data_IF_385139785452
#
_entry.id   IF_385139785452
#
_cell.length_a   1.000
_cell.length_b   1.000
_cell.length_c   1.000
_cell.angle_alpha   90.00
_cell.angle_beta   90.00
_cell.angle_gamma   90.00
#
_symmetry.space_group_name_H-M   'P 1'
#
loop_
_entity.id
_entity.type
_entity.pdbx_description
1 polymer ?
#
# COMPACT_ATOMS: atom_id res chain seq x y z
N UNK A 1 -4.63 12.83 2.01
CA UNK A 1 -3.72 12.42 2.96
C UNK A 1 -2.70 12.42 2.77
N UNK A 2 -1.45 12.25 3.82
CA UNK A 2 -0.26 12.10 3.31
C UNK A 2 -0.09 10.46 3.55
N UNK A 3 1.01 10.36 2.48
CA UNK A 3 1.60 8.89 3.02
C UNK A 3 3.18 8.88 3.49
N UNK A 4 3.23 8.40 4.64
CA UNK A 4 4.75 8.30 5.51
C UNK A 4 5.03 6.89 5.67
N UNK A 5 6.03 6.62 5.05
CA UNK A 5 6.95 5.31 5.03
C UNK A 5 7.60 4.76 6.29
N UNK A 6 7.10 3.87 6.80
CA UNK A 6 8.60 3.49 8.08
C UNK A 6 9.43 2.76 7.96
N UNK A 7 9.59 1.80 6.67
CA UNK A 7 10.37 1.05 6.27
C UNK A 7 11.20 1.29 5.15
N UNK A 8 12.91 1.17 5.70
CA UNK A 8 14.26 1.41 4.76
C UNK A 8 14.17 1.16 3.32
N UNK A 9 12.99 -0.33 3.01
CA UNK A 9 13.52 -1.12 2.07
C UNK A 9 12.59 -0.87 0.83
N UNK A 10 11.94 0.55 0.78
CA UNK A 10 11.04 0.95 0.20
C UNK A 10 11.31 1.98 0.00
N UNK A 11 10.62 3.10 -1.34
CA UNK A 11 11.05 3.96 -1.45
C UNK A 11 9.88 4.87 -2.00
N UNK A 12 9.19 5.59 -1.30
CA UNK A 12 7.65 6.16 -2.10
C UNK A 12 7.98 7.40 -3.08
N UNK A 13 7.32 7.48 -4.17
CA UNK A 13 7.26 8.10 -5.35
C UNK A 13 6.30 8.97 -4.81
N UNK A 14 5.57 9.35 -4.00
CA UNK A 14 4.25 10.28 -3.69
C UNK A 14 3.20 9.34 -4.48
N UNK A 15 2.05 10.56 -4.40
CA UNK A 15 0.41 10.37 -5.30
C UNK A 15 0.59 10.35 -6.32
N UNK A 16 0.03 10.03 -7.19
CA UNK A 16 0.38 10.25 -8.52
C UNK A 16 -1.02 10.86 -8.75
N UNK A 17 -1.42 11.97 -8.97
CA UNK A 17 -2.84 12.36 -9.70
C UNK A 17 -3.68 12.09 -10.57
N UNK A 18 -2.87 11.38 -11.66
CA UNK A 18 -3.26 11.16 -12.99
C UNK A 18 -3.72 9.47 -12.59
N UNK A 19 -3.59 8.67 -11.60
CA UNK A 19 -3.66 7.52 -11.28
C UNK A 19 -4.59 7.25 -10.22
N UNK A 20 -4.54 8.52 -9.47
CA UNK A 20 -5.16 8.18 -7.81
C UNK A 20 -4.73 7.34 -7.23
N UNK A 21 -3.55 7.50 -7.41
CA UNK A 21 -2.99 6.02 -6.44
C UNK A 21 -1.68 6.38 -5.88
N UNK A 22 -1.03 6.19 -4.61
CA UNK A 22 0.17 6.06 -3.92
C UNK A 22 1.31 5.62 -4.62
N UNK A 23 2.44 5.95 -5.05
CA UNK A 23 3.44 4.69 -5.43
C UNK A 23 4.81 4.87 -5.13
N UNK A 24 5.02 3.39 -4.43
CA UNK A 24 5.87 2.73 -3.74
C UNK A 24 6.55 1.72 -4.48
N UNK A 25 7.94 1.78 -4.31
CA UNK A 25 9.06 0.95 -5.24
C UNK A 25 9.71 -0.12 -3.66
N UNK A 26 9.18 -1.03 -3.78
CA UNK A 26 10.19 -2.45 -3.32
C UNK A 26 11.70 -2.46 -3.96
N UNK A 27 12.56 -1.95 -3.06
CA UNK A 27 13.89 -2.18 -3.03
C UNK A 27 14.68 -3.49 -3.25
N UNK A 28 14.14 -4.09 -2.29
CA UNK A 28 14.60 -5.28 -2.45
C UNK A 28 14.57 -5.79 -3.35
N UNK A 29 14.71 -7.34 -3.55
CA UNK A 29 14.64 -8.09 -4.21
C UNK A 29 13.40 -9.52 -3.82
N UNK A 30 13.16 -9.16 -2.45
CA UNK A 30 12.45 -10.44 -2.57
C UNK A 30 11.57 -9.96 -1.79
N UNK A 31 9.59 -10.68 -1.80
CA UNK A 31 9.10 -9.87 -1.20
C UNK A 31 8.97 -9.71 0.05
N UNK A 32 8.05 -8.36 0.70
CA UNK A 32 8.84 -8.39 2.18
C UNK A 32 7.32 -7.19 2.56
N UNK A 33 7.32 -7.55 4.03
CA UNK A 33 6.48 -6.96 4.41
C UNK A 33 6.45 -5.00 4.57
N UNK A 34 5.45 -4.48 4.04
CA UNK A 34 5.40 -3.14 3.61
C UNK A 34 4.21 -2.27 4.92
N UNK A 35 4.84 -1.40 5.73
CA UNK A 35 4.34 -0.62 6.98
C UNK A 35 4.29 0.73 6.47
N UNK A 36 3.62 1.29 6.54
CA UNK A 36 3.43 2.81 6.69
C UNK A 36 1.98 3.55 6.88
N UNK A 37 2.30 4.87 7.26
CA UNK A 37 1.48 5.71 8.22
C UNK A 37 0.22 6.42 6.49
N UNK A 38 -0.83 6.70 6.72
CA UNK A 38 -1.58 7.70 6.25
C UNK A 38 -2.16 8.78 7.26
N UNK A 39 -1.34 9.92 7.28
CA UNK A 39 -1.95 10.74 7.72
C UNK A 39 -2.86 11.42 7.22
N UNK A 40 -4.27 11.19 8.13
CA UNK A 40 -5.77 11.07 8.01
C UNK A 40 -5.76 12.11 8.64
N UNK A 41 -7.22 13.24 8.43
CA UNK A 41 -7.48 14.34 9.29
C UNK A 41 -8.80 14.29 9.05
N UNK A 42 -9.44 15.28 9.86
CA UNK A 42 -11.10 16.35 9.25
C UNK A 42 -10.88 17.12 8.16
N UNK A 43 -9.55 18.01 8.07
CA UNK A 43 -9.68 18.63 6.98
C UNK A 43 -9.10 17.57 5.40
N UNK A 44 -8.43 16.63 5.61
CA UNK A 44 -7.93 15.39 4.21
C UNK A 44 -8.06 14.39 5.52
N UNK A 45 -9.40 13.56 4.72
CA UNK A 45 -9.80 12.30 4.90
C UNK A 45 -8.96 11.57 4.55
N UNK A 46 -9.05 10.55 4.78
CA UNK A 46 -8.45 8.36 4.35
C UNK A 46 -9.71 8.31 3.26
N UNK A 47 -10.12 8.55 2.05
CA UNK A 47 -11.01 7.86 1.48
C UNK A 47 -10.63 6.75 0.39
N UNK A 48 -10.55 5.69 0.36
CA UNK A 48 -11.11 4.61 -0.66
C UNK A 48 -9.23 4.60 -1.15
N UNK A 49 -8.35 4.27 -0.33
CA UNK A 49 -6.69 4.73 -0.70
C UNK A 49 -6.59 3.57 -1.81
N UNK A 50 -6.06 3.73 -3.16
CA UNK A 50 -5.58 3.02 -3.88
C UNK A 50 -3.42 2.79 -3.71
N UNK A 51 -2.96 1.96 -3.48
CA UNK A 51 -1.81 1.78 -3.85
C UNK A 51 -0.87 1.13 -4.83
N UNK A 52 0.36 1.24 -5.61
CA UNK A 52 0.67 1.02 -6.59
C UNK A 52 1.99 0.57 -5.80
N UNK A 53 2.29 -0.81 -5.36
CA UNK A 53 3.55 -1.20 -5.24
C UNK A 53 4.57 -2.43 -6.58
N UNK A 54 5.70 -1.35 -6.94
CA UNK A 54 6.17 -1.74 -8.16
C UNK A 54 7.30 -3.00 -7.20
N UNK A 55 7.90 -4.05 -8.20
CA UNK A 55 8.77 -5.20 -7.65
C UNK A 55 8.32 -5.65 -6.07
N UNK A 56 6.92 -6.15 -5.90
CA UNK A 56 6.44 -6.93 -4.98
C UNK A 56 7.03 -8.30 -4.45
N UNK A 57 6.72 -9.26 -5.90
CA UNK A 57 7.34 -10.03 -6.06
C UNK A 57 6.86 -10.89 -5.23
N UNK A 58 5.43 -11.10 -4.64
CA UNK A 58 4.53 -11.90 -4.00
C UNK A 58 3.59 -12.39 -4.44
N UNK A 59 2.89 -13.54 -4.40
CA UNK A 59 1.40 -13.83 -4.84
C UNK A 59 0.46 -13.75 -4.18
N UNK A 60 0.65 -14.28 -2.97
CA UNK A 60 -0.59 -13.65 -1.80
C UNK A 60 -0.20 -12.35 -0.95
N UNK A 61 -1.47 -11.61 -0.49
CA UNK A 61 -1.58 -10.35 0.19
C UNK A 61 -2.22 -10.23 1.07
N UNK A 62 -1.85 -10.25 2.26
CA UNK A 62 -2.83 -9.26 3.64
C UNK A 62 -2.79 -8.38 4.05
N UNK A 63 -3.88 -7.41 4.11
CA UNK A 63 -3.60 -6.21 5.06
C UNK A 63 -4.30 -6.17 5.81
N UNK A 64 -3.39 -5.26 6.53
CA UNK A 64 -3.77 -4.86 7.98
C UNK A 64 -3.98 -3.27 7.99
N UNK A 65 -5.21 -3.16 8.74
CA UNK A 65 -5.27 -1.65 8.96
C UNK A 65 -5.66 -1.63 10.72
N UNK A 66 -4.88 -0.47 11.28
CA UNK A 66 -4.39 -0.65 12.74
C UNK A 66 -4.29 -1.65 13.07
N UNK A 67 -3.57 -2.98 13.07
CA UNK A 67 -3.39 -4.31 12.78
C UNK A 67 -4.47 -5.41 12.75
N UNK A 68 -5.84 -4.75 12.30
CA UNK A 68 -6.90 -5.24 12.26
C UNK A 68 -6.71 -6.00 10.61
N UNK A 69 -7.07 -7.61 10.06
CA UNK A 69 -6.94 -7.95 9.02
C UNK A 69 -8.40 -7.35 8.08
N UNK A 70 -7.86 -6.64 6.42
CA UNK A 70 -9.38 -6.17 6.53
C UNK A 70 -9.75 -6.93 5.11
N UNK A 71 -10.34 -8.06 4.68
CA UNK A 71 -10.65 -9.27 3.93
C UNK A 71 -11.28 -8.42 2.44
N UNK A 72 -11.83 -7.37 2.87
CA UNK A 72 -13.08 -6.74 1.93
C UNK A 72 -11.77 -5.41 0.95
N UNK A 73 -10.38 -5.73 1.08
CA UNK A 73 -9.37 -5.10 0.63
C UNK A 73 -9.57 -5.73 -1.04
N UNK A 74 -9.64 -5.46 -1.99
CA UNK A 74 -8.68 -5.48 -3.52
C UNK A 74 -7.51 -5.34 -4.12
N UNK A 75 -7.28 -6.63 -4.15
CA UNK A 75 -6.04 -6.86 -4.78
C UNK A 75 -5.46 -7.76 -6.29
N UNK A 76 -4.53 -6.48 -6.96
CA UNK A 76 -4.73 -6.94 -7.92
C UNK A 76 -2.59 -7.50 -8.33
N UNK A 77 -2.85 -8.46 -9.26
CA UNK A 77 -1.03 -8.27 -9.30
C UNK A 77 -0.83 -8.03 -10.75
N UNK A 78 -0.10 -7.20 -10.96
CA UNK A 78 0.38 -7.32 -12.51
C UNK A 78 1.83 -8.07 -12.95
N UNK A 79 1.74 -8.76 -13.98
CA UNK A 79 3.01 -9.42 -14.12
C UNK A 79 3.63 -8.81 -15.31
N UNK A 80 5.00 -8.41 -15.12
CA UNK A 80 5.58 -7.11 -15.97
C UNK A 80 7.06 -8.36 -15.92
N UNK A 81 7.86 -8.04 -17.26
CA UNK A 81 8.93 -8.39 -17.65
C UNK A 81 9.89 -8.35 -16.31
N UNK A 82 10.41 -7.31 -15.05
CA UNK A 82 11.00 -7.31 -14.25
C UNK A 82 10.46 -8.43 -13.10
N UNK A 83 9.10 -8.27 -13.16
CA UNK A 83 9.06 -9.34 -11.79
C UNK A 83 7.27 -8.91 -11.43
N UNK A 84 6.46 -8.97 -10.29
CA UNK A 84 5.21 -8.86 -10.09
C UNK A 84 5.09 -7.64 -9.19
N UNK A 85 4.11 -6.84 -10.15
CA UNK A 85 3.51 -5.29 -9.41
C UNK A 85 2.49 -5.71 -8.25
N UNK A 86 1.65 -4.54 -7.77
CA UNK A 86 1.03 -5.55 -6.50
C UNK A 86 0.31 -3.83 -6.77
N UNK A 87 -1.00 -4.10 -7.03
CA UNK A 87 -2.34 -3.08 -6.77
C UNK A 87 -3.25 -3.27 -5.74
N UNK A 88 -3.54 -2.49 -4.84
CA UNK A 88 -3.81 -2.86 -3.35
C UNK A 88 -5.27 -1.61 -3.28
N UNK A 89 -6.62 -1.93 -3.33
CA UNK A 89 -7.25 -0.95 -3.15
C UNK A 89 -8.07 -1.14 -1.69
N UNK A 90 -8.36 -0.43 -0.58
CA UNK A 90 -8.53 -0.42 0.73
C UNK A 90 -9.69 0.64 0.73
N UNK A 91 -11.19 -0.24 0.57
CA UNK A 91 -12.28 0.66 0.90
C UNK A 91 -12.67 0.98 2.30
N UNK A 92 -11.69 2.39 2.79
CA UNK A 92 -11.78 2.38 3.67
C UNK A 92 -12.00 3.98 4.25
N UNK A 93 -12.97 4.60 5.25
CA UNK A 93 -12.93 6.15 5.92
C UNK A 93 -12.69 6.51 6.87
N UNK A 94 -11.59 7.33 6.60
CA UNK A 94 -10.78 7.63 8.35
C UNK A 94 -10.21 9.00 8.71
N UNK A 95 -10.82 9.32 8.92
CA UNK A 95 -10.29 11.21 9.47
C UNK A 95 -9.74 11.07 10.47
N UNK A 96 -8.22 10.15 10.58
CA UNK A 96 -7.24 9.88 11.59
C UNK A 96 -6.23 8.84 11.01
N UNK A 97 -5.30 10.12 11.47
CA UNK A 97 -3.76 8.89 10.98
C UNK A 97 -4.53 7.21 11.41
N UNK A 98 -3.66 6.54 10.33
CA UNK A 98 -4.11 5.41 10.03
C UNK A 98 -2.97 4.66 9.99
N UNK A 99 -2.48 3.23 10.56
CA UNK A 99 -1.54 2.20 10.09
C UNK A 99 -1.80 1.72 8.90
N UNK A 100 -1.33 0.89 8.21
CA UNK A 100 -1.35 0.15 7.03
C UNK A 100 -0.78 -0.35 6.97
N UNK A 101 -0.79 -1.79 6.68
CA UNK A 101 0.76 -3.04 6.66
C UNK A 101 0.11 -4.11 5.59
N UNK A 102 0.87 -4.00 4.88
CA UNK A 102 0.96 -5.28 3.32
C UNK A 102 1.93 -6.15 3.56
N UNK A 103 1.37 -7.25 3.57
CA UNK A 103 2.35 -8.33 4.40
C UNK A 103 2.29 -9.29 3.00
N UNK A 104 3.12 -9.97 2.44
CA UNK A 104 3.16 -10.81 1.70
C UNK A 104 2.87 -12.64 2.44
N UNK A 105 1.64 -13.13 1.26
CA UNK A 105 1.15 -14.44 2.11
C UNK A 105 1.98 -15.44 1.40
N UNK A 106 2.14 -17.08 2.31
CA UNK A 106 3.20 -17.66 1.65
C UNK A 106 2.36 -18.69 0.97
#
# INVERSE_FOLDING_TARGET
AELVLTDNNFKSEGYDRSERCYKINNLSSKPESLTFILKGSKSSPIINPAIYIKNWNGQETRILVNGQEIKESRIGLNNTLAGIDLVVFIPITKESETKIEIIPAR
#
